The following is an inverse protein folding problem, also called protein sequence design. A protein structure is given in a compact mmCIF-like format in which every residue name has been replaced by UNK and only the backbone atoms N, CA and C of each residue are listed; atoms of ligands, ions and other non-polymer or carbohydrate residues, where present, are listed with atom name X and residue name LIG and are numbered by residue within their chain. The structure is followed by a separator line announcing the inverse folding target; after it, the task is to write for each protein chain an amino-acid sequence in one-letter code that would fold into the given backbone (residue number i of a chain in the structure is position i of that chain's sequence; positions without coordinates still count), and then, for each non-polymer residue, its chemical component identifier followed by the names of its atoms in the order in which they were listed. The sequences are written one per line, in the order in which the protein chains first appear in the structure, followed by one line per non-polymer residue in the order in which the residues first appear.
data_IF_198589360779
#
_entry.id   IF_198589360779
#
_cell.length_a   1.000
_cell.length_b   1.000
_cell.length_c   1.000
_cell.angle_alpha   90.00
_cell.angle_beta   90.00
_cell.angle_gamma   90.00
#
_symmetry.space_group_name_H-M   'P 1'
#
loop_
_entity.id
_entity.type
_entity.pdbx_description
1 polymer ?
#
# COMPACT_ATOMS: atom_id res chain seq x y z
N UNK A 1 -3.60 12.05 24.58
CA UNK A 1 -4.79 12.24 25.50
C UNK A 1 -5.16 13.44 26.59
N UNK A 2 -5.85 14.54 26.58
CA UNK A 2 -6.32 15.36 27.71
C UNK A 2 -7.19 15.19 28.43
N UNK A 3 -7.01 16.24 29.30
CA UNK A 3 -8.72 16.64 30.33
C UNK A 3 -9.05 17.31 29.91
N UNK A 4 -10.28 17.43 29.81
CA UNK A 4 -11.69 18.39 28.96
C UNK A 4 -12.64 18.97 30.41
N UNK A 5 -11.99 19.87 30.84
CA UNK A 5 -12.85 19.69 32.40
C UNK A 5 -12.60 18.92 33.27
N UNK A 6 -13.68 18.57 34.12
CA UNK A 6 -13.44 17.95 35.59
C UNK A 6 -13.70 16.88 35.20
N UNK A 7 -15.07 16.29 34.24
CA UNK A 7 -15.71 14.70 34.19
C UNK A 7 -15.71 14.28 32.79
N UNK A 8 -14.52 14.90 31.95
CA UNK A 8 -14.22 14.58 30.03
C UNK A 8 -12.79 14.78 30.09
N UNK A 9 -12.62 13.48 29.42
CA UNK A 9 -11.60 13.35 28.83
C UNK A 9 -11.41 13.55 27.34
N UNK A 10 -10.57 14.23 26.46
CA UNK A 10 -10.49 14.06 24.78
C UNK A 10 -9.34 13.27 24.48
N UNK A 11 -9.63 12.57 23.88
CA UNK A 11 -9.00 11.68 22.31
C UNK A 11 -9.05 12.43 21.05
N UNK A 12 -7.59 12.57 20.67
CA UNK A 12 -7.85 13.02 19.32
C UNK A 12 -7.61 14.79 19.68
N UNK A 13 -7.25 15.68 18.56
CA UNK A 13 -7.29 17.25 18.76
C UNK A 13 -8.34 17.70 17.15
N UNK A 14 -7.76 16.67 16.12
CA UNK A 14 -8.30 17.36 15.21
C UNK A 14 -9.80 17.12 14.77
N UNK A 15 -10.61 17.63 13.97
CA UNK A 15 -12.06 17.19 13.89
C UNK A 15 -12.01 16.25 12.91
N UNK A 16 -12.79 14.82 13.34
CA UNK A 16 -12.86 13.97 12.18
C UNK A 16 -11.92 12.81 13.13
N UNK A 17 -11.26 13.37 14.23
CA UNK A 17 -10.23 12.37 14.90
C UNK A 17 -10.30 12.79 16.11
N UNK A 18 -11.05 13.09 16.92
CA UNK A 18 -11.36 13.42 18.11
C UNK A 18 -12.63 12.97 19.00
N UNK A 19 -12.42 12.57 20.08
CA UNK A 19 -13.52 11.36 20.76
C UNK A 19 -13.41 12.23 22.34
N UNK A 20 -15.04 12.28 22.81
CA UNK A 20 -14.60 13.13 24.17
C UNK A 20 -15.74 11.73 24.82
N UNK A 21 -14.59 10.97 25.96
CA UNK A 21 -15.25 9.88 26.93
C UNK A 21 -15.17 10.69 28.14
N UNK A 22 -16.00 10.33 29.30
CA UNK A 22 -16.38 9.94 30.59
C UNK A 22 -15.01 9.69 30.94
N UNK A 23 -14.77 10.88 32.18
CA UNK A 23 -13.62 10.65 33.29
C UNK A 23 -14.29 9.61 33.90
N UNK A 24 -14.51 8.52 33.89
CA UNK A 24 -14.58 7.07 35.19
C UNK A 24 -13.57 6.85 35.20
N UNK A 25 -13.43 5.56 36.01
CA UNK A 25 -12.09 4.63 35.87
C UNK A 25 -12.02 3.52 35.32
N UNK A 26 -13.07 2.95 34.40
CA UNK A 26 -13.19 2.13 33.82
C UNK A 26 -12.24 2.44 32.24
N UNK A 27 -12.89 4.04 32.20
CA UNK A 27 -11.98 4.44 30.66
C UNK A 27 -10.89 4.94 30.79
N UNK A 28 -10.77 5.30 32.07
CA UNK A 28 -9.18 5.80 32.70
C UNK A 28 -7.76 4.38 32.01
N UNK A 29 -8.70 3.24 33.02
CA UNK A 29 -7.92 2.18 32.96
C UNK A 29 -7.69 1.35 31.50
N UNK A 30 -8.92 1.58 30.87
CA UNK A 30 -8.59 1.33 29.18
C UNK A 30 -7.80 1.79 28.74
N UNK A 31 -7.83 3.06 28.85
CA UNK A 31 -7.09 4.20 27.90
C UNK A 31 -5.61 4.11 28.39
N UNK A 32 -5.42 3.62 29.61
CA UNK A 32 -4.02 3.52 30.33
C UNK A 32 -3.48 2.27 29.45
N UNK A 33 -4.37 1.11 29.42
CA UNK A 33 -3.72 0.00 29.01
C UNK A 33 -3.38 -0.06 27.66
N UNK A 34 -4.61 0.57 26.53
CA UNK A 34 -4.04 0.89 25.08
C UNK A 34 -2.69 1.66 25.14
N UNK A 35 -2.29 2.69 25.81
CA UNK A 35 -1.60 3.28 25.82
C UNK A 35 -0.11 2.70 26.08
N UNK A 36 0.28 1.98 27.64
CA UNK A 36 1.04 1.23 27.50
C UNK A 36 1.39 -0.27 26.74
N UNK A 37 0.06 -0.43 25.59
CA UNK A 37 0.06 -1.73 25.01
C UNK A 37 -0.33 -3.04 25.52
N UNK A 38 -0.47 -3.09 26.58
CA UNK A 38 -1.20 -3.96 27.76
C UNK A 38 -1.97 -4.81 26.78
N UNK A 39 -2.04 -5.91 27.30
CA UNK A 39 -3.69 -6.92 27.06
C UNK A 39 -4.67 -6.28 27.89
N UNK A 40 -5.79 -6.26 27.03
CA UNK A 40 -7.38 -5.72 27.05
C UNK A 40 -8.20 -6.53 27.90
N UNK A 41 -8.54 -6.04 28.71
CA UNK A 41 -9.66 -6.71 29.27
C UNK A 41 -10.70 -7.05 28.32
N UNK A 42 -11.57 -8.23 28.11
CA UNK A 42 -12.71 -7.84 27.69
C UNK A 42 -14.19 -8.00 28.82
N UNK A 43 -14.34 -6.39 28.89
CA UNK A 43 -15.46 -6.29 29.27
C UNK A 43 -15.95 -4.99 28.85
N UNK A 44 -17.37 -4.85 29.03
CA UNK A 44 -18.46 -4.00 28.39
C UNK A 44 -17.66 -2.45 28.05
N UNK A 45 -17.24 -1.93 29.55
CA UNK A 45 -16.63 -1.09 29.13
C UNK A 45 -15.54 -0.61 28.65
N UNK A 46 -14.66 -1.67 28.38
CA UNK A 46 -13.50 -1.55 27.40
C UNK A 46 -13.66 -1.69 26.19
N UNK A 47 -14.88 -2.47 26.00
CA UNK A 47 -15.51 -2.96 24.53
C UNK A 47 -16.12 -1.59 23.99
N UNK A 48 -16.94 -0.41 24.63
CA UNK A 48 -17.60 0.78 24.57
C UNK A 48 -17.06 1.74 24.30
N UNK A 49 -15.42 1.61 24.99
CA UNK A 49 -14.24 2.95 24.85
C UNK A 49 -13.88 2.23 23.39
N UNK A 50 -13.21 1.34 23.26
CA UNK A 50 -12.77 0.69 21.93
C UNK A 50 -13.32 1.21 20.61
N UNK A 51 -15.06 0.96 20.68
CA UNK A 51 -15.54 1.50 19.44
C UNK A 51 -16.00 2.91 19.70
N UNK A 52 -15.78 3.50 20.73
CA UNK A 52 -16.04 4.84 20.15
C UNK A 52 -14.51 5.66 19.56
N UNK A 53 -13.16 4.59 20.27
CA UNK A 53 -12.50 5.41 19.59
C UNK A 53 -11.86 5.10 18.01
N UNK A 54 -12.65 3.73 17.71
CA UNK A 54 -12.61 3.37 16.31
C UNK A 54 -12.93 4.19 15.48
N UNK A 55 -14.55 4.18 15.93
CA UNK A 55 -15.70 5.15 15.06
C UNK A 55 -15.31 6.27 14.83
N UNK A 56 -13.73 6.97 15.60
CA UNK A 56 -13.81 8.47 15.58
C UNK A 56 -12.03 8.43 15.08
N UNK A 57 -11.72 7.35 14.12
CA UNK A 57 -10.23 7.16 13.92
C UNK A 57 -9.57 7.09 14.97
N UNK A 58 -9.47 7.17 16.45
CA UNK A 58 -8.42 7.29 17.39
C UNK A 58 -7.91 6.67 17.74
N UNK A 59 -8.13 5.05 17.26
CA UNK A 59 -7.40 3.64 17.24
C UNK A 59 -6.06 3.90 16.29
N UNK A 60 -5.09 3.95 17.03
CA UNK A 60 -3.92 3.42 16.07
C UNK A 60 -3.81 2.36 16.01
N UNK A 61 -4.63 1.11 15.53
CA UNK A 61 -3.63 -0.19 15.51
C UNK A 61 -2.11 -0.58 15.11
N UNK A 62 -1.88 -0.97 16.12
CA UNK A 62 -0.82 -1.08 16.62
C UNK A 62 0.42 -1.09 15.38
N UNK A 63 1.67 -0.71 15.19
CA UNK A 63 2.16 -0.74 13.82
C UNK A 63 3.69 -1.97 14.20
N UNK A 64 2.85 -2.75 15.40
CA UNK A 64 4.19 -3.81 15.42
C UNK A 64 4.20 -5.26 16.14
N UNK A 65 2.73 -5.90 16.82
CA UNK A 65 2.94 -6.79 17.52
C UNK A 65 2.70 -7.91 16.69
N UNK A 66 2.88 -7.92 15.74
CA UNK A 66 1.81 -9.16 15.30
C UNK A 66 2.70 -9.87 13.31
N UNK A 67 3.65 -8.45 13.23
CA UNK A 67 3.95 -8.31 11.57
C UNK A 67 6.06 -9.18 11.95
N UNK A 68 6.32 -9.40 12.62
CA UNK A 68 7.78 -9.75 12.91
C UNK A 68 8.31 -10.79 12.25
N UNK A 69 7.50 -11.58 11.89
CA UNK A 69 7.50 -12.55 10.81
C UNK A 69 6.84 -12.20 9.33
N UNK A 70 5.75 -11.51 8.94
CA UNK A 70 5.83 -11.38 7.65
C UNK A 70 6.48 -10.65 7.07
N UNK A 71 6.73 -11.23 5.78
CA UNK A 71 7.85 -11.05 4.58
C UNK A 71 7.67 -10.36 3.65
N UNK A 72 8.29 -9.09 3.00
CA UNK A 72 7.92 -8.29 1.63
C UNK A 72 9.48 -8.33 1.23
N UNK A 73 8.92 -9.01 -0.54
CA UNK A 73 10.51 -8.60 -1.17
C UNK A 73 10.32 -7.32 -1.86
N UNK A 74 11.41 -6.76 -2.11
CA UNK A 74 11.58 -5.22 -3.28
C UNK A 74 12.04 -5.88 -4.32
N UNK A 75 11.23 -5.50 -5.45
CA UNK A 75 11.62 -5.91 -6.60
C UNK A 75 11.85 -4.59 -6.82
N UNK A 76 13.40 -4.52 -8.20
CA UNK A 76 13.57 -3.25 -8.19
C UNK A 76 14.72 -2.44 -7.02
N UNK A 77 15.18 -1.53 -7.81
CA UNK A 77 16.31 -0.86 -6.67
C UNK A 77 16.01 0.34 -6.58
N UNK A 78 16.23 1.33 -5.82
CA UNK A 78 16.36 2.94 -6.12
C UNK A 78 17.63 2.82 -4.97
N UNK A 79 18.79 3.59 -5.77
CA UNK A 79 20.33 4.05 -4.73
C UNK A 79 20.60 5.27 -5.72
N UNK A 80 20.92 6.53 -4.65
CA UNK A 80 21.48 7.68 -4.85
C UNK A 80 20.94 8.65 -3.72
N UNK A 81 21.86 9.65 -3.64
CA UNK A 81 22.28 10.55 -2.89
C UNK A 81 20.88 10.87 -2.45
N UNK A 82 20.25 10.95 -0.97
CA UNK A 82 19.12 11.36 -0.60
C UNK A 82 17.84 10.18 -0.62
N UNK A 83 18.24 9.55 -1.63
CA UNK A 83 16.72 8.57 -1.37
C UNK A 83 16.74 7.66 -0.04
N UNK A 84 15.58 7.33 0.27
CA UNK A 84 15.21 6.78 1.31
C UNK A 84 16.14 4.97 1.69
N UNK A 85 16.27 4.60 2.56
CA UNK A 85 16.40 3.28 2.45
C UNK A 85 15.12 2.49 2.72
N UNK A 86 14.75 1.46 1.71
CA UNK A 86 13.14 1.23 1.57
C UNK A 86 13.13 0.03 2.75
N UNK A 87 14.52 -0.67 3.12
CA UNK A 87 14.54 -1.66 4.30
C UNK A 87 14.31 -1.31 5.57
N UNK A 88 14.95 -0.20 5.28
CA UNK A 88 14.98 0.44 6.74
C UNK A 88 13.41 0.96 7.00
N UNK A 89 13.17 1.36 5.80
CA UNK A 89 11.54 1.91 5.74
C UNK A 89 10.61 1.12 6.03
N UNK A 90 10.84 -0.31 5.79
CA UNK A 90 10.07 -1.70 5.98
C UNK A 90 10.17 -2.37 7.29
N UNK A 91 12.02 -2.23 7.66
CA UNK A 91 11.90 -2.88 9.18
C UNK A 91 11.27 -1.80 10.52
N UNK A 92 11.54 -0.80 10.30
CA UNK A 92 10.50 0.99 11.09
C UNK A 92 9.11 0.11 10.99
N UNK A 93 9.01 -0.16 9.79
CA UNK A 93 7.14 -0.68 10.08
C UNK A 93 6.65 -2.06 10.18
N UNK A 94 7.79 -2.91 10.70
CA UNK A 94 8.09 -4.10 11.64
C UNK A 94 7.66 -5.00 10.85
N UNK A 95 8.13 -5.24 9.71
CA UNK A 95 8.41 -6.10 8.60
C UNK A 95 9.33 -6.93 8.46
N UNK A 96 9.84 -8.24 7.59
CA UNK A 96 10.73 -8.60 7.40
C UNK A 96 11.03 -8.63 6.14
N UNK A 97 12.01 -7.97 5.59
CA UNK A 97 12.38 -7.82 4.39
C UNK A 97 13.25 -8.93 3.85
N UNK A 98 13.10 -9.30 3.02
CA UNK A 98 13.27 -10.88 2.01
C UNK A 98 13.74 -10.39 0.46
N UNK A 99 15.21 -11.37 0.43
CA UNK A 99 15.61 -10.60 -1.45
C UNK A 99 14.90 -11.12 -2.60
N UNK A 100 14.38 -12.59 -2.18
CA UNK A 100 12.96 -13.21 -3.55
C UNK A 100 11.70 -13.22 -3.04
N UNK A 101 11.10 -13.04 -3.96
CA UNK A 101 9.91 -12.63 -3.98
C UNK A 101 9.24 -14.41 -3.85
N UNK A 102 9.61 -15.41 -3.33
CA UNK A 102 9.21 -16.71 -3.29
C UNK A 102 8.81 -16.39 -1.74
N UNK A 103 7.94 -17.11 -1.50
CA UNK A 103 7.25 -16.68 -0.20
C UNK A 103 7.16 -15.67 0.71
N UNK A 104 7.57 -14.79 0.26
CA UNK A 104 6.99 -13.46 0.70
C UNK A 104 5.43 -12.97 0.89
N UNK A 105 5.19 -11.92 1.73
CA UNK A 105 3.44 -12.07 1.86
C UNK A 105 2.95 -10.99 1.02
N UNK A 106 3.68 -9.90 0.80
CA UNK A 106 3.49 -9.21 -0.09
C UNK A 106 4.84 -8.86 -0.75
N UNK A 107 4.98 -7.79 -2.02
CA UNK A 107 6.05 -7.37 -3.09
C UNK A 107 5.66 -6.03 -3.49
N UNK A 108 6.82 -5.11 -3.14
CA UNK A 108 7.35 -3.82 -3.41
C UNK A 108 7.89 -3.71 -4.69
N UNK A 109 6.88 -2.98 -6.18
CA UNK A 109 7.55 -3.34 -7.02
C UNK A 109 8.07 -1.93 -7.11
N UNK A 110 9.37 -1.57 -7.67
CA UNK A 110 9.91 0.05 -7.63
C UNK A 110 10.35 -0.21 -9.09
N UNK A 111 10.12 0.68 -10.22
CA UNK A 111 10.50 1.54 -11.10
C UNK A 111 11.42 2.38 -11.33
N UNK A 112 12.54 2.80 -11.76
CA UNK A 112 12.96 4.24 -12.46
C UNK A 112 12.29 4.25 -13.65
N UNK A 113 11.19 5.08 -13.75
CA UNK A 113 10.49 4.88 -15.40
C UNK A 113 9.26 3.67 -14.97
N UNK A 114 8.76 3.21 -16.33
CA UNK A 114 7.95 2.52 -16.25
C UNK A 114 8.52 0.51 -16.24
N UNK A 115 7.65 -0.15 -15.65
CA UNK A 115 8.35 -1.40 -15.00
C UNK A 115 8.01 -2.74 -16.22
N UNK A 116 8.79 -3.38 -16.76
CA UNK A 116 8.41 -4.27 -17.42
C UNK A 116 7.33 -5.41 -17.07
N UNK A 117 6.15 -5.91 -17.83
CA UNK A 117 4.90 -6.24 -17.15
C UNK A 117 5.85 -7.72 -17.00
N UNK A 118 5.96 -8.24 -17.62
CA UNK A 118 6.82 -9.66 -17.84
C UNK A 118 7.56 -9.88 -16.50
N UNK A 119 7.91 -8.94 -15.23
CA UNK A 119 8.50 -8.83 -14.16
C UNK A 119 7.67 -8.98 -13.23
N UNK A 120 6.16 -8.80 -13.61
CA UNK A 120 5.28 -8.95 -12.41
C UNK A 120 4.15 -10.05 -12.48
N UNK A 121 4.41 -10.48 -13.96
CA UNK A 121 3.34 -11.31 -14.39
C UNK A 121 3.88 -13.10 -13.05
N UNK A 122 4.82 -13.29 -12.50
CA UNK A 122 5.09 -14.07 -11.81
C UNK A 122 4.00 -13.84 -10.35
N UNK A 123 4.13 -12.94 -9.78
CA UNK A 123 3.14 -12.60 -8.80
C UNK A 123 2.41 -12.90 -8.83
N UNK A 124 1.12 -12.47 -10.25
CA UNK A 124 0.33 -12.55 -10.55
C UNK A 124 -0.27 -14.10 -10.48
N UNK A 125 0.43 -15.26 -11.71
CA UNK A 125 0.46 -16.34 -11.05
C UNK A 125 0.73 -17.32 -9.68
N UNK A 126 1.02 -16.12 -8.96
CA UNK A 126 1.12 -17.44 -7.78
C UNK A 126 0.41 -16.51 -6.43
N UNK A 127 -0.67 -15.70 -6.61
CA UNK A 127 -1.43 -14.80 -6.08
C UNK A 127 -0.73 -13.70 -4.93
N UNK A 128 0.30 -13.61 -5.33
CA UNK A 128 1.10 -12.70 -4.67
C UNK A 128 0.19 -11.43 -4.23
N UNK A 129 0.02 -10.60 -3.73
CA UNK A 129 -0.16 -9.32 -3.29
C UNK A 129 0.87 -8.35 -3.60
N UNK A 130 0.80 -7.23 -4.20
CA UNK A 130 2.12 -6.68 -4.19
C UNK A 130 1.57 -4.64 -5.28
N UNK A 131 2.46 -3.71 -4.51
CA UNK A 131 1.99 -2.38 -4.90
C UNK A 131 3.47 -1.89 -5.70
N UNK A 132 2.80 -1.47 -6.72
CA UNK A 132 3.94 -0.84 -8.08
C UNK A 132 3.91 0.80 -7.71
N UNK A 133 5.30 1.00 -7.27
CA UNK A 133 5.49 2.46 -7.52
C UNK A 133 6.60 2.77 -8.96
N UNK A 134 5.90 3.79 -9.67
CA UNK A 134 7.61 4.17 -10.64
C UNK A 134 7.65 5.55 -10.37
N UNK A 135 8.56 5.74 -10.82
CA UNK A 135 9.82 7.64 -10.43
C UNK A 135 9.86 7.76 -12.01
N UNK A 136 8.46 8.38 -12.57
CA UNK A 136 8.89 8.90 -13.87
C UNK A 136 8.72 10.11 -14.16
N UNK A 137 9.04 11.00 -15.00
CA UNK A 137 9.00 12.20 -16.05
C UNK A 137 8.75 13.14 -14.30
N UNK A 138 9.75 13.59 -14.00
CA UNK A 138 9.92 13.99 -12.17
C UNK A 138 8.89 13.59 -11.35
N UNK A 139 8.03 13.06 -11.53
CA UNK A 139 6.61 12.44 -10.78
C UNK A 139 7.10 11.27 -9.87
N UNK A 140 5.72 10.73 -9.13
CA UNK A 140 5.61 9.69 -9.04
C UNK A 140 4.43 9.11 -8.80
N UNK A 141 4.17 7.86 -9.08
CA UNK A 141 3.33 6.58 -9.47
C UNK A 141 2.92 5.62 -8.70
N UNK A 142 1.95 6.03 -7.68
CA UNK A 142 1.75 4.73 -6.51
C UNK A 142 0.62 4.43 -7.33
N UNK A 143 0.81 2.96 -6.83
CA UNK A 143 -0.64 2.42 -7.25
C UNK A 143 0.19 1.52 -8.64
N UNK A 144 -0.98 0.72 -9.19
CA UNK A 144 -2.15 0.16 -7.95
C UNK A 144 -1.57 -0.80 -6.95
N UNK A 145 -2.19 -1.38 -6.19
CA UNK A 145 -2.08 -2.08 -5.11
C UNK A 145 -2.72 -3.14 -5.80
N UNK A 146 -1.84 -4.19 -5.86
CA UNK A 146 -2.53 -5.36 -7.23
C UNK A 146 -2.74 -6.64 -6.14
N UNK A 147 -4.05 -7.23 -5.83
CA UNK A 147 -4.29 -8.36 -5.58
C UNK A 147 -5.10 -9.36 -6.68
N UNK A 148 -3.99 -10.41 -6.91
CA UNK A 148 -4.58 -11.02 -8.58
C UNK A 148 -6.20 -12.28 -8.00
N UNK A 149 -6.46 -11.19 -8.93
CA UNK A 149 -7.80 -11.56 -9.24
C UNK A 149 -9.00 -11.00 -8.60
N UNK A 150 -8.82 -10.04 -8.01
CA UNK A 150 -9.50 -9.06 -7.20
C UNK A 150 -9.11 -7.68 -7.57
N UNK A 151 -7.93 -7.17 -7.53
CA UNK A 151 -8.00 -5.45 -8.05
C UNK A 151 -7.45 -5.82 -9.65
N UNK A 152 -7.32 -5.25 -10.12
CA UNK A 152 -6.87 -4.16 -11.49
C UNK A 152 -5.37 -4.75 -11.26
N UNK A 153 -4.61 -5.08 -12.48
CA UNK A 153 -2.92 -4.77 -12.80
C UNK A 153 -2.72 -3.95 -14.03
N UNK A 154 -1.26 -3.79 -13.66
CA UNK A 154 -0.50 -2.70 -15.04
C UNK A 154 -1.37 -3.30 -15.83
N UNK A 155 -1.38 -4.82 -16.78
CA UNK A 155 -1.75 -4.70 -18.03
C UNK A 155 -3.55 -4.62 -18.05
N UNK A 156 -4.28 -4.32 -16.96
CA UNK A 156 -5.80 -3.89 -16.93
C UNK A 156 -5.98 -2.47 -17.18
N UNK A 157 -4.79 -1.81 -16.47
CA UNK A 157 -4.37 0.04 -16.98
C UNK A 157 -3.88 -0.01 -18.13
N UNK A 158 -2.67 -0.65 -18.60
CA UNK A 158 -2.77 -0.62 -20.56
C UNK A 158 -3.64 -1.19 -21.36
N UNK A 159 -4.79 -1.61 -20.88
CA UNK A 159 -6.03 -2.16 -21.43
C UNK A 159 -6.71 -1.37 -21.66
N UNK A 160 -7.11 -0.48 -20.79
CA UNK A 160 -7.67 0.82 -20.51
C UNK A 160 -6.79 1.76 -21.19
N UNK A 161 -5.92 1.60 -21.23
CA UNK A 161 -5.50 3.58 -22.01
C UNK A 161 -5.11 2.97 -23.24
N UNK A 162 -4.77 1.82 -23.74
CA UNK A 162 -5.29 1.51 -24.95
C UNK A 162 -6.74 1.74 -25.71
N UNK A 163 -7.46 2.22 -25.01
CA UNK A 163 -9.13 2.62 -25.94
C UNK A 163 -8.77 3.68 -26.15
N UNK A 164 -8.22 4.30 -25.11
CA UNK A 164 -8.20 5.76 -25.59
C UNK A 164 -6.71 6.37 -26.49
N UNK A 165 -6.02 5.72 -26.40
CA UNK A 165 -4.59 5.51 -27.10
C UNK A 165 -4.34 4.14 -27.31
N UNK A 166 -4.46 4.18 -28.80
CA UNK A 166 -3.72 2.80 -29.37
C UNK A 166 -2.49 2.79 -29.44
N UNK A 167 -1.91 3.40 -29.22
CA UNK A 167 -0.04 3.55 -29.44
C UNK A 167 0.35 3.51 -27.85
N UNK A 168 -0.90 3.09 -26.96
CA UNK A 168 0.15 3.05 -25.51
C UNK A 168 0.95 1.90 -25.31
N UNK A 169 0.21 1.00 -25.26
CA UNK A 169 1.34 -0.30 -25.41
C UNK A 169 2.67 -0.45 -25.65
N UNK A 170 2.76 -0.26 -27.40
CA UNK A 170 3.99 0.17 -27.69
C UNK A 170 4.95 1.22 -27.24
N UNK A 171 3.98 2.65 -27.06
CA UNK A 171 5.06 3.69 -26.11
C UNK A 171 5.60 3.07 -25.09
N UNK A 172 4.55 2.52 -24.10
CA UNK A 172 5.25 2.15 -22.90
C UNK A 172 6.40 1.14 -23.18
N UNK A 173 6.14 0.10 -23.72
CA UNK A 173 7.56 -0.67 -24.11
C UNK A 173 8.80 -0.27 -24.47
N UNK A 174 8.52 0.82 -25.78
CA UNK A 174 9.78 1.63 -26.11
C UNK A 174 10.20 2.39 -24.96
N UNK A 175 9.82 2.85 -24.04
CA UNK A 175 9.76 3.61 -23.44
C UNK A 175 10.75 2.83 -21.72
N UNK A 176 10.05 1.55 -21.46
CA UNK A 176 10.59 0.29 -20.85
C UNK A 176 12.20 0.23 -21.46
N UNK A 177 12.71 -0.10 -22.86
CA UNK A 177 13.68 -0.36 -22.88
C UNK A 177 14.59 1.02 -23.25
N UNK A 178 14.09 2.09 -23.89
CA UNK A 178 15.04 3.23 -23.69
C UNK A 178 15.59 3.39 -22.14
N UNK A 179 14.62 3.01 -20.81
CA UNK A 179 15.21 3.35 -20.18
C UNK A 179 16.10 2.46 -19.03
N UNK A 180 16.04 1.18 -19.56
CA UNK A 180 16.73 0.19 -19.70
C UNK A 180 18.12 0.27 -20.07
N UNK A 181 18.15 0.90 -21.50
CA UNK A 181 19.69 1.36 -22.05
C UNK A 181 20.13 2.30 -21.20
N UNK A 182 19.43 3.39 -21.11
CA UNK A 182 20.07 4.97 -20.48
C UNK A 182 20.86 4.72 -19.41
N UNK A 183 19.93 3.34 -18.24
CA UNK A 183 20.53 3.08 -17.13
C UNK A 183 22.24 1.94 -16.97
N UNK A 184 21.81 1.70 -18.40
CA UNK A 184 23.32 0.74 -18.69
C UNK A 184 24.25 1.47 -19.46
N UNK A 185 24.37 3.08 -19.46
CA UNK A 185 25.39 3.75 -19.99
C UNK A 185 25.70 4.65 -18.84
N UNK A 186 25.15 4.54 -17.60
CA UNK A 186 25.17 5.72 -15.94
C UNK A 186 24.63 6.79 -16.41
N UNK A 187 23.68 7.27 -16.89
CA UNK A 187 22.26 8.03 -17.21
C UNK A 187 21.49 8.06 -16.04
N UNK A 188 21.46 8.50 -15.38
CA UNK A 188 20.11 7.89 -14.21
C UNK A 188 19.09 9.36 -14.40
N UNK A 189 17.78 8.91 -14.56
CA UNK A 189 16.39 10.22 -14.26
C UNK A 189 16.88 10.19 -13.35
N UNK A 190 16.80 12.08 -13.41
CA UNK A 190 16.42 13.37 -12.53
C UNK A 190 15.20 12.66 -11.65
N UNK A 191 14.98 11.82 -10.36
CA UNK A 191 14.48 11.68 -9.46
C UNK A 191 14.30 12.62 -7.90
N UNK A 192 13.64 13.43 -8.17
CA UNK A 192 13.28 14.52 -6.66
C UNK A 192 13.14 13.24 -5.67
N UNK A 193 14.15 13.57 -4.77
CA UNK A 193 14.35 12.72 -4.04
C UNK A 193 13.40 12.65 -2.31
N UNK A 194 12.79 13.61 -2.18
CA UNK A 194 11.96 14.08 -1.57
C UNK A 194 10.45 13.50 -1.73
N UNK A 195 10.25 13.76 -3.20
CA UNK A 195 9.06 12.72 -4.02
C UNK A 195 9.36 11.46 -3.68
N UNK A 196 10.26 10.98 -4.28
CA UNK A 196 10.45 9.73 -4.21
C UNK A 196 10.35 9.24 -2.42
N UNK A 197 11.01 9.66 -1.80
CA UNK A 197 10.68 9.26 -0.26
C UNK A 197 9.12 9.05 0.31
N UNK A 198 8.21 10.24 -0.25
CA UNK A 198 6.58 10.66 -0.12
C UNK A 198 6.15 9.18 -0.56
N UNK A 199 6.55 8.98 -1.74
CA UNK A 199 6.18 7.78 -2.83
C UNK A 199 6.31 6.26 -2.02
N UNK A 200 7.63 6.28 -1.78
CA UNK A 200 8.05 4.84 -1.12
C UNK A 200 7.48 4.63 0.08
N UNK A 201 7.47 5.62 0.90
CA UNK A 201 6.66 5.98 2.35
C UNK A 201 5.35 5.28 2.02
N UNK A 202 4.47 5.57 1.44
CA UNK A 202 2.99 5.74 0.88
C UNK A 202 2.69 4.02 0.77
N UNK A 203 3.92 4.00 -0.40
CA UNK A 203 3.55 2.73 -1.05
C UNK A 203 4.05 1.44 0.50
N UNK A 204 5.07 1.89 1.24
CA UNK A 204 5.30 0.74 2.68
C UNK A 204 4.18 1.18 3.29
N UNK A 205 3.08 1.92 3.74
CA UNK A 205 1.84 2.14 4.56
C UNK A 205 0.96 1.06 3.55
N UNK A 206 0.80 0.91 2.44
CA UNK A 206 -0.07 0.49 1.43
C UNK A 206 0.20 -1.24 1.98
N UNK A 207 1.36 -1.34 2.14
CA UNK A 207 2.33 -2.84 2.02
C UNK A 207 1.16 -3.48 3.88
N UNK A 208 1.52 -2.47 4.26
CA UNK A 208 1.36 -2.51 6.22
C UNK A 208 -0.40 -2.76 6.14
N UNK A 209 -0.87 -2.11 5.82
CA UNK A 209 -2.68 -2.07 5.55
C UNK A 209 -2.99 -3.16 4.85
N UNK A 210 -2.41 -3.64 4.18
CA UNK A 210 -2.98 -5.06 3.11
C UNK A 210 -2.42 -5.94 4.13
N UNK A 211 -0.94 -6.37 4.51
CA UNK A 211 -0.58 -6.99 6.36
C UNK A 211 -1.48 -7.49 7.03
N UNK A 212 -1.90 -6.16 7.50
CA UNK A 212 -3.14 -6.16 8.10
C UNK A 212 -4.39 -6.81 7.93
N UNK A 213 -4.77 -7.30 6.82
CA UNK A 213 -5.81 -7.75 6.67
C UNK A 213 -7.06 -6.50 5.97
N UNK A 214 -6.24 -5.19 6.13
CA UNK A 214 -7.19 -3.68 5.84
C UNK A 214 -7.08 -3.85 3.80
N UNK A 215 -7.71 -2.94 3.47
CA UNK A 215 -7.49 -2.24 1.91
C UNK A 215 -6.36 -1.04 1.74
N UNK A 216 -5.48 -1.46 1.24
CA UNK A 216 -4.72 0.00 0.60
C UNK A 216 -5.26 0.45 -0.04
N UNK A 217 -4.83 2.06 0.04
CA UNK A 217 -5.56 3.03 -0.33
C UNK A 217 -5.12 2.91 -1.67
N UNK A 218 -4.33 2.53 -2.50
CA UNK A 218 -4.13 2.01 -3.81
C UNK A 218 -4.85 0.99 -4.70
N UNK A 219 -5.79 0.54 -3.60
CA UNK A 219 -6.38 -0.58 -3.99
C UNK A 219 -7.50 -0.45 -5.67
N UNK A 220 -6.87 -1.04 -6.76
CA UNK A 220 -6.73 -0.50 -8.06
C UNK A 220 -7.27 0.65 -8.10
N UNK A 221 -5.94 1.41 -7.66
CA UNK A 221 -6.30 3.21 -8.06
C UNK A 221 -4.65 3.57 -8.11
N UNK A 222 -4.52 4.24 -8.75
CA UNK A 222 -3.41 4.85 -8.89
C UNK A 222 -2.77 6.28 -8.59
N UNK A 223 -2.22 6.80 -7.75
CA UNK A 223 -2.10 8.51 -7.43
C UNK A 223 -0.87 8.95 -8.22
N UNK A 224 -0.88 9.61 -8.54
CA UNK A 224 0.05 10.48 -9.69
C UNK A 224 0.27 11.64 -8.89
N UNK A 225 1.55 11.65 -8.48
CA UNK A 225 2.27 13.28 -7.84
C UNK A 225 3.60 13.78 -8.48
N UNK A 226 2.79 15.10 -9.22
CA UNK A 226 3.92 15.70 -9.96
C UNK A 226 5.05 16.41 -8.73
N UNK A 227 5.42 17.19 -9.51
CA UNK A 227 6.40 18.11 -9.00
C UNK A 227 5.79 19.13 -7.62
N UNK A 228 4.51 19.27 -8.18
CA UNK A 228 3.95 19.84 -6.47
C UNK A 228 3.43 19.26 -6.01
N UNK A 229 3.34 18.57 -4.72
CA UNK A 229 2.52 17.39 -4.24
C UNK A 229 1.10 17.60 -3.92
N UNK A 230 0.88 19.17 -4.26
CA UNK A 230 -0.67 19.68 -4.09
C UNK A 230 -1.77 19.14 -5.33
N UNK A 231 -0.70 19.03 -6.18
CA UNK A 231 -1.55 18.66 -8.07
C UNK A 231 -0.98 17.33 -7.92
N UNK A 232 -1.96 16.93 -7.05
CA UNK A 232 -2.41 15.13 -7.17
C UNK A 232 -3.58 14.87 -7.93
N UNK A 233 -2.90 13.24 -9.07
CA UNK A 233 -4.39 13.30 -9.51
C UNK A 233 -4.54 11.78 -8.94
N UNK A 234 -5.24 11.20 -8.89
CA UNK A 234 -6.31 9.77 -8.74
C UNK A 234 -7.07 8.79 -9.57
N UNK A 235 -6.68 8.11 -10.11
CA UNK A 235 -7.30 7.10 -11.06
C UNK A 235 -7.84 6.08 -10.42
N UNK A 236 -8.98 5.39 -11.08
CA UNK A 236 -9.56 4.48 -10.35
C UNK A 236 -9.15 3.39 -11.75
N UNK A 237 -9.07 2.33 -11.46
CA UNK A 237 -9.29 0.79 -12.33
C UNK A 237 -10.31 -0.30 -12.40
N UNK A 238 -11.01 -0.59 -12.99
CA UNK A 238 -11.54 -1.69 -13.05
C UNK A 238 -10.31 -2.92 -13.30
N UNK A 239 -10.22 -4.07 -13.13
CA UNK A 239 -10.13 -5.61 -13.92
C UNK A 239 -10.72 -5.24 -15.31
N UNK A 240 -9.78 -5.60 -16.47
CA UNK A 240 -10.05 -5.59 -17.81
C UNK A 240 -10.23 -6.49 -18.30
N UNK A 241 -11.74 -6.95 -19.30
CA UNK A 241 -12.04 -8.47 -19.28
C UNK A 241 -11.27 -8.83 -20.11
N UNK A 242 -10.28 -8.52 -20.91
CA UNK A 242 -9.23 -8.85 -22.01
C UNK A 242 -8.21 -8.96 -21.40
N UNK A 243 -7.77 -8.79 -19.87
CA UNK A 243 -6.27 -8.88 -18.87
C UNK A 243 -6.72 -10.42 -18.81
N UNK A 244 -5.33 -11.22 -19.40
CA UNK A 244 -4.68 -12.67 -18.73
C UNK A 244 -4.77 -12.69 -17.09
N UNK A 245 -4.85 -11.91 -16.25
CA UNK A 245 -4.88 -11.29 -14.86
C UNK A 245 -6.35 -12.05 -14.41
N UNK A 246 -7.40 -11.75 -15.27
CA UNK A 246 -8.73 -12.64 -14.70
C UNK A 246 -9.07 -13.61 -14.91
N UNK A 247 -8.34 -14.37 -15.64
CA UNK A 247 -8.60 -16.18 -15.45
C UNK A 247 -7.76 -16.78 -14.50
N UNK A 248 -7.41 -16.41 -13.92
CA UNK A 248 -6.87 -17.20 -12.23
C UNK A 248 -7.96 -17.51 -11.39
N UNK A 249 -9.35 -17.31 -11.54
CA UNK A 249 -10.66 -16.86 -11.14
C UNK A 249 -11.44 -17.93 -11.38
N UNK A 250 -11.35 -18.76 -12.68
CA UNK A 250 -11.97 -19.94 -13.01
C UNK A 250 -11.98 -20.78 -12.40
N UNK A 251 -11.24 -20.90 -11.71
CA UNK A 251 -10.65 -22.57 -11.57
C UNK A 251 -11.25 -23.03 -10.14
N UNK A 252 -12.12 -22.52 -9.72
CA UNK A 252 -13.19 -23.33 -8.72
C UNK A 252 -14.93 -23.13 -8.98
N UNK A 253 -15.24 -23.04 -9.97
CA UNK A 253 -16.67 -24.08 -10.71
C UNK A 253 -16.37 -25.40 -11.26
N UNK A 254 -15.70 -26.14 -9.83
CA UNK A 254 -16.49 -27.77 -10.19
C UNK A 254 -17.70 -27.85 -10.03
N UNK A 255 -18.01 -28.41 -11.22
CA UNK A 255 -19.15 -29.26 -11.82
C UNK A 255 -20.02 -29.62 -10.61
N UNK A 256 -21.51 -28.70 -9.99
CA UNK A 256 -22.23 -29.94 -9.66
C UNK A 256 -22.60 -30.40 -11.35
N UNK A 257 -22.67 -32.07 -10.42
CA UNK A 257 -22.93 -33.12 -12.19
C UNK A 257 -24.15 -32.87 -11.76
N UNK A 258 -25.17 -32.94 -12.76
CA UNK A 258 -27.01 -33.42 -12.11
C UNK A 258 -26.81 -34.96 -13.03
N UNK A 259 -27.11 -36.09 -11.83
CA UNK A 259 -27.80 -36.90 -12.32
C UNK A 259 -28.89 -37.00 -12.22
#
# INVERSE_FOLDING_TARGET
MVRRGLDHLQVGLYDGRRVVLPRTEGVLRTLAMLLERQPIDENPATAWVIVQLDRHDCLVRGTGSGRTDRKVAVLGRIAGPGLPDIEELLGAAGVVTVSEPDGADAVLAIGLGELPRERLDPLLRRGTGHVVVRLVDGGAVIGPFVVPGKTACLRCIDAHQSVLDPHHVAVTTRYVEATARARSDGSSDLVDPALAALALAWAVRDVVVHLDGGQPSTWSRTLLLGPDPTQRREDTWLRHPMCACCFADDSHVTGTGVS
#
